data_IF_607453994836
#
_entry.id   IF_607453994836
#
_cell.length_a   1.000
_cell.length_b   1.000
_cell.length_c   1.000
_cell.angle_alpha   90.00
_cell.angle_beta   90.00
_cell.angle_gamma   90.00
#
_symmetry.space_group_name_H-M   'P 1'
#
loop_
_entity.id
_entity.type
_entity.pdbx_description
1 polymer ?
#
# COMPACT_ATOMS: atom_id res chain seq x y z
N UNK A 1 19.85 8.37 -5.52
CA UNK A 1 20.36 7.35 -6.04
C UNK A 1 18.68 6.16 -6.58
N UNK A 2 18.53 6.34 -7.67
CA UNK A 2 17.29 5.78 -7.70
C UNK A 2 17.24 4.17 -6.99
N UNK A 3 16.54 3.76 -6.01
CA UNK A 3 16.62 2.90 -5.36
C UNK A 3 16.38 1.50 -6.59
N UNK A 4 16.84 0.14 -5.83
CA UNK A 4 16.72 -1.13 -7.23
C UNK A 4 15.58 -1.39 -7.37
N UNK A 5 14.08 -1.30 -6.68
CA UNK A 5 12.48 -1.11 -7.19
C UNK A 5 12.26 -0.11 -8.58
N UNK A 6 12.90 1.30 -8.35
CA UNK A 6 12.45 2.21 -9.53
C UNK A 6 13.25 1.96 -10.89
N UNK A 7 14.72 1.41 -10.39
CA UNK A 7 15.36 0.64 -11.81
C UNK A 7 14.32 -0.43 -12.95
N UNK A 8 14.17 -1.22 -11.59
CA UNK A 8 13.24 -2.52 -12.28
C UNK A 8 12.01 -2.19 -13.31
N UNK A 9 11.16 -0.75 -12.16
CA UNK A 9 10.12 -0.25 -13.26
C UNK A 9 10.27 0.27 -14.21
N UNK A 10 11.71 1.13 -14.62
CA UNK A 10 11.83 1.87 -15.67
C UNK A 10 11.74 0.88 -16.85
N UNK A 11 13.19 -0.38 -16.17
CA UNK A 11 13.74 -1.43 -17.32
C UNK A 11 12.31 -2.07 -17.75
N UNK A 12 11.17 -2.63 -17.36
CA UNK A 12 9.81 -3.10 -17.31
C UNK A 12 8.53 -2.27 -17.76
N UNK A 13 9.33 -0.71 -17.97
CA UNK A 13 8.34 0.09 -18.58
C UNK A 13 8.93 0.36 -20.37
N UNK A 14 10.38 0.32 -19.85
CA UNK A 14 10.35 0.21 -21.69
C UNK A 14 10.41 -1.28 -22.04
N UNK A 15 10.18 -1.61 -21.51
CA UNK A 15 9.50 -3.53 -22.65
C UNK A 15 8.72 -3.74 -22.57
N UNK A 16 7.14 -3.04 -22.35
CA UNK A 16 6.27 -3.32 -22.35
C UNK A 16 5.21 -2.29 -21.49
N UNK A 17 4.15 -2.62 -22.12
CA UNK A 17 2.93 -1.41 -20.84
C UNK A 17 2.92 -2.00 -19.74
N UNK A 18 3.14 -0.91 -18.56
CA UNK A 18 2.70 -1.62 -17.14
C UNK A 18 1.05 -0.96 -16.81
N UNK A 19 0.32 -1.90 -16.12
CA UNK A 19 -0.55 -1.81 -15.84
C UNK A 19 -0.55 -1.18 -14.20
N UNK A 20 -0.43 -0.34 -13.48
CA UNK A 20 -0.76 -0.26 -11.91
C UNK A 20 -1.89 -0.07 -11.34
N UNK A 21 -2.35 -0.37 -9.85
CA UNK A 21 -3.29 -0.59 -9.79
C UNK A 21 -3.32 0.57 -9.56
N UNK A 22 -4.06 1.06 -9.91
CA UNK A 22 -4.57 2.72 -9.28
C UNK A 22 -5.60 2.75 -8.07
N UNK A 23 -5.86 3.57 -6.95
CA UNK A 23 -6.82 3.34 -5.95
C UNK A 23 -7.09 2.61 -5.19
N UNK A 24 -6.08 2.15 -4.50
CA UNK A 24 -5.87 0.81 -3.79
C UNK A 24 -6.96 1.37 -2.31
N UNK A 25 -6.49 2.59 -1.99
CA UNK A 25 -6.81 2.76 -0.53
C UNK A 25 -8.10 3.07 -0.45
N UNK A 26 -8.92 3.71 -1.86
CA UNK A 26 -10.24 3.52 -2.10
C UNK A 26 -11.10 2.58 -1.90
N UNK A 27 -10.60 1.37 -2.58
CA UNK A 27 -10.82 0.00 -2.68
C UNK A 27 -11.06 -0.73 -1.07
N UNK A 28 -9.39 -0.40 -0.72
CA UNK A 28 -10.27 -0.70 1.41
C UNK A 28 -10.51 0.18 2.10
N UNK A 29 -10.93 1.26 1.60
CA UNK A 29 -12.66 2.30 2.89
C UNK A 29 -13.48 1.44 2.79
N UNK A 30 -13.93 0.54 1.18
CA UNK A 30 -15.32 -0.27 0.72
C UNK A 30 -15.22 -1.26 2.08
N UNK A 31 -14.08 -1.59 2.49
CA UNK A 31 -14.96 -2.99 3.06
C UNK A 31 -14.86 -2.17 4.64
N UNK A 32 -14.88 -1.28 5.04
CA UNK A 32 -15.58 -0.35 6.41
C UNK A 32 -14.77 -1.33 7.46
N UNK A 33 -13.67 -1.52 7.20
CA UNK A 33 -12.42 -1.78 8.58
C UNK A 33 -12.51 -1.34 9.38
N UNK A 34 -12.43 -1.58 10.93
CA UNK A 34 -12.07 -1.09 11.99
C UNK A 34 -11.07 -0.99 12.50
N UNK A 35 -10.82 -0.20 13.42
CA UNK A 35 -9.69 -0.04 13.63
C UNK A 35 -8.37 -0.90 14.40
N UNK A 36 -9.20 -2.17 14.65
CA UNK A 36 -8.80 -3.32 15.61
C UNK A 36 -8.19 -4.49 13.90
N UNK A 37 -8.92 -4.45 12.99
CA UNK A 37 -8.57 -4.92 11.48
C UNK A 37 -7.17 -4.28 11.06
N UNK A 38 -6.85 -2.56 11.09
CA UNK A 38 -5.63 -2.24 10.79
C UNK A 38 -4.46 -2.87 11.62
N UNK A 39 -5.14 -2.79 13.24
CA UNK A 39 -3.98 -3.03 13.79
C UNK A 39 -3.48 -4.65 14.33
N UNK A 40 -4.37 -5.20 13.82
CA UNK A 40 -3.38 -7.17 14.13
C UNK A 40 -2.91 -7.38 15.08
N UNK A 41 -1.97 -8.31 15.02
CA UNK A 41 -1.39 -8.66 16.31
C UNK A 41 0.10 -7.57 16.48
N UNK A 42 0.46 -7.37 15.48
CA UNK A 42 1.61 -6.70 14.93
C UNK A 42 1.37 -5.12 15.65
N UNK A 43 0.53 -4.46 15.62
CA UNK A 43 0.25 -3.54 16.03
C UNK A 43 -0.62 -3.12 17.61
N UNK A 44 -1.00 -4.49 17.79
CA UNK A 44 -2.11 -4.39 19.18
C UNK A 44 -1.72 -3.27 19.90
N UNK A 45 -0.63 -2.62 20.31
CA UNK A 45 -0.13 -1.70 21.44
C UNK A 45 0.33 -0.52 21.05
N UNK A 46 -0.26 -0.47 19.94
CA UNK A 46 0.90 0.90 18.95
C UNK A 46 -0.18 2.09 19.44
N UNK A 47 0.71 3.07 19.41
CA UNK A 47 0.05 4.15 20.65
C UNK A 47 -0.42 4.98 20.14
N UNK A 48 -1.18 4.98 18.48
CA UNK A 48 -2.22 6.07 17.69
C UNK A 48 -2.77 5.35 16.94
N UNK A 49 -3.82 5.83 16.65
CA UNK A 49 -4.62 4.92 15.48
C UNK A 49 -3.68 4.76 14.38
N UNK A 50 -4.11 3.64 13.46
CA UNK A 50 -3.71 2.95 12.44
C UNK A 50 -4.50 3.49 11.19
N UNK A 51 -6.13 3.41 11.04
CA UNK A 51 -6.91 3.79 10.18
C UNK A 51 -6.76 5.70 10.33
N UNK A 52 -6.48 5.35 8.98
CA UNK A 52 -6.54 7.17 8.41
C UNK A 52 -5.46 7.86 8.20
N UNK A 53 -4.20 7.61 9.02
CA UNK A 53 -2.62 8.12 8.61
C UNK A 53 -2.09 7.83 7.61
#
# INVERSE_FOLDING_TARGET
MPTGRTQLLHELAAQRILLLDGAMGTMIQSYSLTEADYRGERFKDFAHDLKGN
#
